data_IF_037524201951
#
_entry.id   IF_037524201951
#
_cell.length_a   1.000
_cell.length_b   1.000
_cell.length_c   1.000
_cell.angle_alpha   90.00
_cell.angle_beta   90.00
_cell.angle_gamma   90.00
#
_symmetry.space_group_name_H-M   'P 1'
#
loop_
_entity.id
_entity.type
_entity.pdbx_description
1 polymer ?
#
# COMPACT_ATOMS: atom_id res chain seq x y z
N UNK A 1 -37.26 20.87 -13.52
CA UNK A 1 -37.52 19.46 -14.07
C UNK A 1 -35.89 19.22 -14.18
N UNK A 2 -35.54 19.69 -14.74
CA UNK A 2 -34.14 19.71 -15.12
C UNK A 2 -33.19 18.65 -14.22
N UNK A 3 -32.69 19.57 -13.00
CA UNK A 3 -31.92 18.94 -12.44
C UNK A 3 -32.34 18.24 -11.65
N UNK A 4 -32.94 17.79 -11.60
CA UNK A 4 -33.95 16.53 -10.89
C UNK A 4 -33.50 14.78 -11.71
N UNK A 5 -33.53 15.50 -12.93
CA UNK A 5 -33.25 14.15 -14.22
C UNK A 5 -31.46 14.17 -14.27
N UNK A 6 -31.36 15.14 -14.40
CA UNK A 6 -29.51 15.02 -14.37
C UNK A 6 -29.41 14.37 -13.26
N UNK A 7 -29.55 14.53 -11.81
CA UNK A 7 -28.77 13.85 -10.77
C UNK A 7 -29.76 12.61 -10.86
N UNK A 8 -30.29 12.12 -11.35
CA UNK A 8 -31.08 10.35 -11.33
C UNK A 8 -30.06 10.33 -12.49
N UNK A 9 -29.62 10.40 -13.43
CA UNK A 9 -29.09 9.75 -14.57
C UNK A 9 -27.38 9.57 -14.33
N UNK A 10 -26.97 10.85 -13.30
CA UNK A 10 -25.17 10.91 -13.11
C UNK A 10 -25.49 9.48 -11.54
N UNK A 11 -26.85 9.66 -10.62
CA UNK A 11 -26.40 8.79 -9.63
C UNK A 11 -26.87 7.18 -10.15
N UNK A 12 -27.35 7.08 -10.77
CA UNK A 12 -27.55 5.85 -11.45
C UNK A 12 -26.12 5.49 -12.25
N UNK A 13 -25.45 6.43 -13.13
CA UNK A 13 -24.49 5.38 -14.23
C UNK A 13 -22.92 5.79 -12.76
N UNK A 14 -22.72 6.75 -12.11
CA UNK A 14 -21.99 6.80 -10.99
C UNK A 14 -22.30 5.40 -10.35
N UNK A 15 -23.03 5.36 -9.66
CA UNK A 15 -23.46 4.18 -8.60
C UNK A 15 -23.89 3.11 -9.46
N UNK A 16 -24.03 2.89 -10.95
CA UNK A 16 -23.52 1.36 -11.37
C UNK A 16 -22.06 1.41 -11.93
N UNK A 17 -21.21 2.15 -12.17
CA UNK A 17 -19.71 2.24 -11.99
C UNK A 17 -19.26 2.00 -10.90
N UNK A 18 -19.15 2.60 -9.65
CA UNK A 18 -18.81 2.35 -8.31
C UNK A 18 -19.54 1.05 -8.18
N UNK A 19 -20.89 0.30 -7.88
CA UNK A 19 -21.03 -0.96 -7.80
C UNK A 19 -20.11 -2.18 -8.50
N UNK A 20 -19.88 -1.68 -9.86
CA UNK A 20 -19.33 -2.37 -10.74
C UNK A 20 -17.72 -3.00 -10.17
N UNK A 21 -17.17 -1.88 -9.85
CA UNK A 21 -15.76 -2.02 -9.48
C UNK A 21 -15.68 -2.10 -7.93
N UNK A 22 -16.69 -1.99 -7.18
CA UNK A 22 -16.23 -2.12 -5.61
C UNK A 22 -16.84 -3.93 -5.86
N UNK A 23 -17.85 -4.01 -6.68
CA UNK A 23 -18.07 -5.54 -6.36
C UNK A 23 -16.24 -6.39 -6.92
N UNK A 24 -15.92 -6.03 -7.82
CA UNK A 24 -14.67 -6.54 -8.22
C UNK A 24 -13.54 -6.59 -7.03
N UNK A 25 -13.50 -5.51 -6.39
CA UNK A 25 -12.64 -5.24 -5.45
C UNK A 25 -13.15 -6.20 -4.68
N UNK A 26 -13.67 -6.49 -3.91
CA UNK A 26 -14.55 -7.08 -2.63
C UNK A 26 -14.33 -8.58 -3.16
N UNK A 27 -14.98 -9.16 -4.46
CA UNK A 27 -14.14 -10.73 -4.62
C UNK A 27 -12.78 -10.85 -4.65
N UNK A 28 -11.97 -10.01 -5.42
CA UNK A 28 -10.42 -10.21 -4.81
C UNK A 28 -10.28 -10.35 -3.53
N UNK A 29 -10.96 -8.98 -2.91
CA UNK A 29 -10.39 -9.45 -1.46
C UNK A 29 -10.83 -10.45 -0.46
N UNK A 30 -12.13 -10.94 -1.00
CA UNK A 30 -12.71 -12.58 -0.12
C UNK A 30 -11.81 -13.22 -0.58
N UNK A 31 -11.21 -13.44 -1.97
CA UNK A 31 -10.26 -14.25 -2.33
C UNK A 31 -8.87 -14.30 -1.51
N UNK A 32 -8.26 -13.19 -1.61
CA UNK A 32 -7.00 -12.54 -0.73
C UNK A 32 -7.42 -12.58 0.62
N UNK A 33 -8.50 -12.59 1.36
CA UNK A 33 -8.42 -12.93 2.87
C UNK A 33 -9.02 -15.04 3.11
N UNK A 34 -9.10 -15.16 2.25
CA UNK A 34 -9.68 -16.88 2.15
C UNK A 34 -8.22 -17.75 2.22
N UNK A 35 -6.94 -17.36 0.83
CA UNK A 35 -5.89 -17.97 0.62
C UNK A 35 -5.07 -17.26 1.35
N UNK A 36 -5.12 -15.85 1.71
CA UNK A 36 -3.49 -15.32 2.54
C UNK A 36 -4.09 -15.62 4.08
N UNK A 37 -3.71 -16.17 4.65
CA UNK A 37 -4.14 -16.64 6.26
C UNK A 37 -3.38 -15.28 6.82
N UNK A 38 -4.06 -14.79 7.54
CA UNK A 38 -3.24 -13.33 8.31
C UNK A 38 -2.10 -13.63 9.34
N UNK A 39 -2.17 -15.25 9.98
CA UNK A 39 -0.49 -15.58 10.28
C UNK A 39 0.36 -15.46 9.40
N UNK A 40 0.16 -15.44 7.96
CA UNK A 40 1.22 -15.63 6.89
C UNK A 40 1.81 -13.98 6.80
N UNK A 41 0.76 -13.24 7.00
CA UNK A 41 1.11 -11.77 7.04
C UNK A 41 2.49 -11.33 8.33
N UNK A 42 1.89 -12.00 8.84
CA UNK A 42 2.19 -11.95 10.53
C UNK A 42 3.49 -12.17 10.36
N UNK A 43 3.44 -13.64 9.72
CA UNK A 43 5.04 -14.22 9.85
C UNK A 43 5.98 -13.89 8.62
N UNK A 44 5.36 -12.87 7.57
CA UNK A 44 6.41 -12.32 6.79
C UNK A 44 7.00 -10.58 7.00
N UNK A 45 5.90 -10.03 7.80
CA UNK A 45 6.02 -9.11 8.16
C UNK A 45 6.32 -8.69 9.78
N UNK A 46 5.93 -9.68 10.51
CA UNK A 46 6.15 -9.80 12.35
C UNK A 46 7.93 -10.14 12.58
N UNK A 47 7.52 -10.06 13.68
CA UNK A 47 8.78 -9.63 14.22
C UNK A 47 10.37 -8.75 14.35
N UNK A 48 11.73 -9.04 14.50
CA UNK A 48 12.44 -8.15 14.62
C UNK A 48 13.68 -8.31 13.63
N UNK A 49 13.93 -7.20 13.13
CA UNK A 49 15.35 -7.16 12.56
C UNK A 49 15.06 -6.52 10.78
N UNK A 50 15.96 -6.62 10.08
CA UNK A 50 16.07 -5.93 8.80
C UNK A 50 15.18 -7.32 8.13
N UNK A 51 14.90 -8.36 8.28
CA UNK A 51 14.19 -9.00 6.79
C UNK A 51 12.50 -8.45 7.10
N UNK A 52 12.45 -8.37 8.18
CA UNK A 52 10.40 -8.03 7.73
C UNK A 52 10.78 -6.34 7.29
N UNK A 53 11.61 -5.86 7.97
CA UNK A 53 11.23 -3.93 7.04
C UNK A 53 11.80 -4.56 5.29
N UNK A 54 12.69 -4.99 5.11
CA UNK A 54 12.63 -5.29 4.16
C UNK A 54 11.27 -6.05 2.84
N UNK A 55 10.82 -6.81 3.60
CA UNK A 55 9.70 -7.07 2.99
C UNK A 55 8.17 -5.76 3.04
N UNK A 56 8.57 -5.49 4.20
CA UNK A 56 7.54 -4.23 4.15
C UNK A 56 7.48 -3.22 2.91
N UNK A 57 8.88 -2.88 3.21
CA UNK A 57 9.29 -2.43 2.22
C UNK A 57 8.83 -2.32 0.27
N UNK A 58 8.70 -3.85 0.36
CA UNK A 58 8.72 -4.11 -0.60
C UNK A 58 6.86 -4.63 -1.36
N UNK A 59 6.41 -4.81 -0.10
CA UNK A 59 4.77 -4.81 0.13
C UNK A 59 4.29 -3.56 -0.54
N UNK A 60 4.95 -2.89 0.36
CA UNK A 60 4.13 -1.34 0.49
C UNK A 60 4.66 -0.46 -0.76
N UNK A 61 5.60 -0.64 -1.65
CA UNK A 61 6.13 -0.11 -2.76
C UNK A 61 4.72 -0.07 -3.27
N UNK A 62 3.93 -1.46 -4.45
CA UNK A 62 2.94 -1.45 -4.89
C UNK A 62 1.78 -1.40 -4.37
N UNK A 63 1.97 -0.71 -3.24
CA UNK A 63 0.70 -0.64 -2.44
C UNK A 63 -0.09 1.13 -2.20
N UNK A 64 -1.04 1.33 -3.34
CA UNK A 64 -1.70 2.92 -3.14
C UNK A 64 -2.79 2.82 -1.79
N UNK A 65 -2.09 3.26 -0.98
CA UNK A 65 -2.88 3.46 0.08
C UNK A 65 -2.94 5.03 0.57
N UNK A 66 -3.98 5.43 0.72
CA UNK A 66 -4.07 7.06 0.74
C UNK A 66 -3.69 7.47 2.73
N UNK A 67 -3.36 8.85 3.11
CA UNK A 67 -2.97 9.00 4.28
C UNK A 67 -4.52 8.71 5.24
N UNK A 68 -5.66 8.58 4.43
CA UNK A 68 -6.94 7.69 5.83
C UNK A 68 -6.99 6.85 5.73
N UNK A 69 -6.01 5.97 4.73
CA UNK A 69 -6.74 4.54 5.05
C UNK A 69 -5.28 3.76 5.86
N UNK A 70 -4.08 4.16 4.99
CA UNK A 70 -2.56 3.80 5.56
C UNK A 70 -2.32 3.76 6.99
N UNK A 71 -3.11 4.58 7.81
CA UNK A 71 -3.01 4.46 9.40
C UNK A 71 -3.49 3.18 10.03
N UNK A 72 -4.66 3.13 10.02
CA UNK A 72 -5.19 2.12 10.63
C UNK A 72 -5.33 0.73 9.92
N UNK A 73 -4.58 0.60 9.00
CA UNK A 73 -3.63 -0.73 8.06
C UNK A 73 -2.85 -0.85 9.27
N UNK A 74 -1.99 0.11 8.88
CA UNK A 74 -0.68 -0.52 9.60
C UNK A 74 -0.79 -0.67 10.94
N UNK A 75 -1.98 -0.29 11.62
CA UNK A 75 -2.42 0.02 13.45
C UNK A 75 -2.73 -1.67 13.61
N UNK A 76 -3.36 -2.14 12.68
CA UNK A 76 -3.78 -3.42 12.24
C UNK A 76 -3.03 -4.57 12.16
N UNK A 77 -1.89 -4.23 11.73
CA UNK A 77 -0.63 -5.01 11.17
C UNK A 77 0.05 -5.54 12.37
N UNK A 78 0.56 -4.40 13.02
CA UNK A 78 1.14 -4.02 14.31
C UNK A 78 0.23 -4.28 15.50
N UNK A 79 -1.02 -4.64 15.74
CA UNK A 79 -1.62 -5.60 16.76
C UNK A 79 -1.56 -6.73 16.31
N UNK A 80 -0.67 -7.20 14.99
CA UNK A 80 -0.94 -8.44 14.94
C UNK A 80 0.70 -9.14 14.97
N UNK A 81 1.48 -7.97 15.32
CA UNK A 81 3.00 -8.52 15.62
C UNK A 81 4.19 -7.69 14.13
N UNK A 82 3.39 -6.92 13.73
CA UNK A 82 4.52 -6.21 12.86
C UNK A 82 5.47 -5.14 13.53
N UNK A 83 6.53 -4.75 13.29
CA UNK A 83 7.58 -4.12 13.94
C UNK A 83 7.17 -3.07 13.61
N UNK A 84 7.24 -2.03 14.83
CA UNK A 84 7.60 -0.18 13.89
C UNK A 84 8.40 0.01 12.89
N UNK A 85 9.52 -0.46 12.56
CA UNK A 85 10.34 -0.34 11.64
C UNK A 85 9.72 -0.72 10.72
N UNK A 86 9.25 -2.23 10.47
CA UNK A 86 8.38 -2.64 9.35
C UNK A 86 7.23 -1.81 8.84
N UNK A 87 6.76 -1.26 9.67
CA UNK A 87 5.78 -0.23 9.42
C UNK A 87 5.90 0.80 9.03
N UNK A 88 7.01 1.66 9.26
CA UNK A 88 7.59 2.87 8.28
C UNK A 88 8.20 2.41 7.65
N UNK A 89 8.62 1.31 6.96
CA UNK A 89 9.15 1.05 5.35
C UNK A 89 8.15 0.94 4.66
N UNK A 90 7.15 0.33 5.26
CA UNK A 90 5.60 0.42 4.31
C UNK A 90 5.04 1.32 3.85
N UNK A 91 4.96 2.53 4.78
CA UNK A 91 4.46 3.36 4.53
C UNK A 91 5.32 4.62 4.12
N UNK A 92 6.54 4.37 3.33
CA UNK A 92 7.50 5.29 3.16
C UNK A 92 7.09 4.72 1.87
N UNK A 93 7.69 3.38 1.73
CA UNK A 93 7.82 2.67 0.43
C UNK A 93 6.05 3.23 -0.73
N UNK A 94 5.35 2.91 0.43
CA UNK A 94 3.78 2.87 -0.37
C UNK A 94 3.44 4.37 -0.75
N UNK A 95 4.13 5.47 0.14
CA UNK A 95 3.86 6.82 -0.62
C UNK A 95 5.05 7.28 -1.44
N UNK A 96 6.13 6.91 -1.82
CA UNK A 96 7.03 7.21 -2.39
C UNK A 96 6.60 6.13 -4.56
N UNK A 97 6.44 4.94 -3.67
CA UNK A 97 6.78 3.92 -5.44
C UNK A 97 5.45 3.63 -5.79
N UNK A 98 3.73 3.74 -5.28
CA UNK A 98 2.65 3.43 -5.45
C UNK A 98 3.06 3.10 -7.01
N UNK A 99 1.92 2.10 -7.25
CA UNK A 99 1.66 1.78 -8.62
C UNK A 99 1.33 2.99 -9.89
N UNK A 100 0.69 4.05 -9.29
CA UNK A 100 0.16 4.85 -10.41
C UNK A 100 1.25 6.01 -10.30
N UNK A 101 2.08 6.03 -9.09
CA UNK A 101 3.27 7.47 -8.99
C UNK A 101 3.97 6.49 -9.91
N UNK A 102 4.46 5.00 -9.93
CA UNK A 102 5.54 4.25 -10.76
C UNK A 102 5.14 4.49 -12.34
N UNK A 103 3.60 4.54 -13.02
CA UNK A 103 3.30 4.38 -13.92
C UNK A 103 3.88 5.97 -14.87
N UNK A 104 3.26 7.13 -13.90
CA UNK A 104 3.48 8.46 -14.36
C UNK A 104 4.89 8.77 -14.43
N UNK A 105 5.82 8.27 -13.46
CA UNK A 105 7.41 8.26 -13.56
C UNK A 105 7.56 7.50 -14.72
N UNK A 106 7.46 6.45 -15.18
CA UNK A 106 8.06 5.47 -16.20
C UNK A 106 7.60 5.76 -17.50
N UNK A 107 6.33 6.49 -17.71
CA UNK A 107 5.95 7.43 -18.67
C UNK A 107 6.48 8.87 -19.18
N UNK A 108 7.22 9.17 -18.15
CA UNK A 108 8.00 10.29 -18.34
C UNK A 108 9.97 10.12 -18.77
N UNK A 109 10.34 9.26 -18.11
CA UNK A 109 11.95 9.44 -18.04
C UNK A 109 12.34 7.90 -18.59
N UNK A 110 13.45 8.02 -18.81
CA UNK A 110 14.21 6.71 -19.58
C UNK A 110 14.29 5.65 -18.46
N UNK A 111 14.17 4.45 -18.67
CA UNK A 111 14.44 3.27 -18.08
C UNK A 111 15.45 3.10 -17.23
N UNK A 112 16.32 3.46 -17.15
CA UNK A 112 17.70 3.64 -16.35
C UNK A 112 17.52 4.56 -14.88
N UNK A 113 16.91 5.85 -15.62
CA UNK A 113 16.71 7.24 -14.65
C UNK A 113 15.20 6.12 -13.64
N UNK A 114 14.12 5.56 -14.37
CA UNK A 114 13.26 4.71 -13.49
C UNK A 114 13.82 3.73 -12.33
N UNK A 115 14.70 3.01 -13.05
CA UNK A 115 15.47 2.13 -12.21
C UNK A 115 15.83 2.60 -10.70
N UNK A 116 16.55 3.61 -11.26
CA UNK A 116 17.27 4.93 -9.94
C UNK A 116 16.19 5.70 -9.13
N UNK A 117 15.35 5.82 -9.65
CA UNK A 117 14.03 6.21 -8.91
C UNK A 117 13.35 4.60 -7.51
N UNK A 118 13.20 3.75 -8.22
CA UNK A 118 12.97 2.49 -7.28
C UNK A 118 14.26 2.15 -6.44
N UNK A 119 15.04 2.13 -7.25
CA UNK A 119 16.18 1.88 -6.07
C UNK A 119 16.77 2.98 -4.74
N UNK A 120 16.10 4.02 -5.01
CA UNK A 120 16.82 4.84 -4.24
C UNK A 120 14.96 4.93 -3.26
N UNK A 121 13.86 4.59 -3.89
CA UNK A 121 12.38 4.89 -2.99
C UNK A 121 12.64 3.76 -1.97
N UNK A 122 13.21 2.61 -2.71
CA UNK A 122 12.98 1.13 -1.81
C UNK A 122 14.07 1.46 -0.76
N UNK A 123 15.61 1.27 -1.06
CA UNK A 123 16.69 1.98 -0.24
C UNK A 123 16.09 3.01 0.28
N UNK A 124 15.36 4.30 0.49
CA UNK A 124 15.40 4.73 1.29
C UNK A 124 14.25 4.70 2.50
N UNK A 125 13.28 4.08 1.55
CA UNK A 125 12.33 3.38 2.84
C UNK A 125 12.59 1.84 3.30
N UNK A 126 13.95 1.62 2.96
CA UNK A 126 14.30 0.08 4.63
C UNK A 126 15.19 1.14 5.51
N UNK A 127 16.44 2.23 5.03
CA UNK A 127 16.85 2.56 5.83
C UNK A 127 16.14 3.35 6.89
N UNK A 128 14.50 4.38 6.27
CA UNK A 128 14.48 4.77 7.17
C UNK A 128 13.58 3.89 8.14
N UNK A 129 12.59 2.67 7.85
CA UNK A 129 12.25 1.68 8.79
C UNK A 129 13.77 0.92 9.76
N UNK A 130 14.63 0.65 8.96
CA UNK A 130 15.86 0.31 9.80
C UNK A 130 16.41 1.30 11.01
N UNK A 131 16.40 2.55 10.65
CA UNK A 131 16.56 3.95 11.79
C UNK A 131 15.54 4.15 12.38
N UNK A 132 14.23 3.91 12.46
CA UNK A 132 13.02 4.36 13.12
C UNK A 132 12.93 2.82 14.38
N UNK A 133 13.27 1.68 13.78
CA UNK A 133 13.40 0.08 14.37
C UNK A 133 14.42 0.17 15.47
N UNK A 134 15.68 0.81 14.98
CA UNK A 134 16.58 1.20 15.78
C UNK A 134 16.23 2.29 17.05
N UNK A 135 15.66 3.16 17.00
CA UNK A 135 15.17 4.48 17.70
C UNK A 135 13.87 3.38 18.64
N UNK A 136 13.19 3.14 17.65
CA UNK A 136 11.93 2.86 18.88
C UNK A 136 12.00 1.54 19.54
N UNK A 137 12.82 0.72 19.26
CA UNK A 137 13.15 -0.44 19.74
C UNK A 137 12.62 -1.80 19.06
N UNK A 138 13.51 -2.34 18.26
CA UNK A 138 12.69 -3.76 17.71
C UNK A 138 12.06 -4.58 18.38
#
# INVERSE_FOLDING_TARGET
>A
ESRRRVFREELATNGLFLFKWLAFAYVIEAIMVTYVPAETIAGLVGGNGVLPVVISALLGMPAYLNSYAAPPLVTGLMSQGMSAGAAMAFMVAGAVTSIPAMTAVFALVRREVFAAYLLLGIGGAIVSGLAFGAFAGF
#
